data_IF_455339750475
#
_entry.id   IF_455339750475
#
_cell.length_a   1.000
_cell.length_b   1.000
_cell.length_c   1.000
_cell.angle_alpha   90.00
_cell.angle_beta   90.00
_cell.angle_gamma   90.00
#
_symmetry.space_group_name_H-M   'P 1'
#
loop_
_entity.id
_entity.type
_entity.pdbx_description
1 polymer ?
#
# COMPACT_ATOMS: atom_id res chain seq x y z
N UNK A 1 -12.11 -27.87 -48.27
CA UNK A 1 -12.41 -26.24 -48.13
C UNK A 1 -10.86 -26.28 -46.50
N UNK A 2 -10.80 -25.73 -46.85
CA UNK A 2 -9.76 -25.22 -45.50
C UNK A 2 -10.45 -24.36 -44.47
N UNK A 3 -11.14 -24.74 -43.66
CA UNK A 3 -11.80 -23.94 -42.75
C UNK A 3 -10.54 -22.97 -42.02
N UNK A 4 -10.94 -21.90 -41.95
CA UNK A 4 -9.70 -21.21 -41.22
C UNK A 4 -9.95 -20.97 -39.47
N UNK A 5 -9.03 -21.69 -38.96
CA UNK A 5 -9.48 -21.76 -36.98
C UNK A 5 -9.17 -20.70 -36.39
N UNK A 6 -8.44 -19.36 -37.15
CA UNK A 6 -8.44 -18.36 -36.51
C UNK A 6 -8.53 -16.86 -37.64
N UNK A 7 -9.09 -15.93 -37.14
CA UNK A 7 -9.34 -14.92 -38.29
C UNK A 7 -8.67 -13.85 -37.70
N UNK A 8 -8.42 -13.71 -36.55
CA UNK A 8 -8.02 -12.48 -36.06
C UNK A 8 -7.07 -12.83 -34.65
N UNK A 9 -5.94 -12.23 -34.93
CA UNK A 9 -4.46 -12.12 -33.84
C UNK A 9 -4.61 -10.36 -33.26
N UNK A 10 -5.03 -10.64 -32.35
CA UNK A 10 -4.83 -9.24 -31.26
C UNK A 10 -3.33 -8.89 -31.24
N UNK A 11 -3.07 -7.72 -31.52
CA UNK A 11 -2.10 -6.93 -32.13
C UNK A 11 -0.52 -7.05 -30.18
N UNK A 12 -1.05 -7.41 -29.21
CA UNK A 12 -0.99 -7.26 -28.25
C UNK A 12 -0.68 -8.65 -27.68
N UNK A 13 0.01 -8.95 -26.90
CA UNK A 13 0.40 -10.58 -26.25
C UNK A 13 -0.54 -10.43 -24.78
N UNK A 14 -1.10 -11.69 -25.12
CA UNK A 14 -2.42 -11.10 -23.67
C UNK A 14 -1.65 -11.15 -22.11
N UNK A 15 -1.82 -10.52 -21.62
CA UNK A 15 -1.39 -10.42 -19.88
C UNK A 15 -1.39 -11.88 -19.35
N UNK A 16 -0.56 -12.23 -18.76
CA UNK A 16 -0.34 -13.83 -18.45
C UNK A 16 -0.74 -13.51 -16.72
N UNK A 17 -0.91 -15.00 -16.22
CA UNK A 17 -1.24 -14.78 -14.51
C UNK A 17 0.23 -14.22 -13.64
N UNK A 18 -0.31 -13.37 -12.68
CA UNK A 18 0.77 -13.37 -11.52
C UNK A 18 1.31 -14.43 -11.21
N UNK A 19 2.68 -14.75 -11.07
CA UNK A 19 3.93 -15.45 -11.05
C UNK A 19 4.21 -16.59 -12.38
N UNK A 20 3.92 -15.77 -13.65
CA UNK A 20 3.66 -16.68 -14.78
C UNK A 20 5.22 -16.31 -15.37
N UNK A 21 5.91 -17.26 -15.44
CA UNK A 21 7.22 -17.03 -16.37
C UNK A 21 6.70 -16.44 -17.45
N UNK A 22 7.48 -15.10 -18.02
CA UNK A 22 7.18 -14.27 -19.58
C UNK A 22 7.70 -14.97 -20.60
N UNK A 23 8.32 -15.46 -20.12
CA UNK A 23 10.06 -15.84 -21.38
C UNK A 23 10.44 -16.95 -20.97
N UNK A 24 10.77 -17.83 -20.98
CA UNK A 24 11.82 -19.20 -20.95
C UNK A 24 13.07 -18.79 -21.08
N UNK A 25 13.19 -18.46 -22.30
CA UNK A 25 14.71 -17.93 -22.42
C UNK A 25 15.55 -16.93 -21.52
N UNK A 26 16.44 -18.08 -21.06
CA UNK A 26 17.81 -17.13 -20.03
C UNK A 26 16.72 -17.30 -18.29
N UNK A 27 15.69 -18.05 -18.49
CA UNK A 27 15.07 -18.10 -17.55
C UNK A 27 15.80 -19.26 -16.10
N UNK A 28 15.87 -18.79 -14.80
CA UNK A 28 16.30 -20.18 -14.08
C UNK A 28 15.65 -20.35 -12.87
N UNK A 29 15.41 -21.39 -12.54
CA UNK A 29 14.43 -21.72 -11.27
C UNK A 29 14.61 -22.36 -10.41
N UNK A 30 14.96 -22.01 -9.24
CA UNK A 30 15.61 -22.70 -7.97
C UNK A 30 14.28 -23.19 -6.91
N UNK A 31 14.55 -24.33 -6.80
CA UNK A 31 13.45 -24.87 -5.39
C UNK A 31 13.87 -24.37 -4.44
N UNK A 32 12.80 -24.05 -3.64
CA UNK A 32 13.22 -23.35 -1.84
C UNK A 32 12.24 -23.93 -1.05
N UNK A 33 12.65 -24.12 0.44
CA UNK A 33 11.36 -24.42 1.43
C UNK A 33 11.25 -23.16 1.98
N UNK A 34 9.83 -22.81 2.00
CA UNK A 34 8.97 -22.38 2.51
C UNK A 34 9.03 -22.27 3.89
N UNK A 35 9.74 -20.80 4.53
CA UNK A 35 9.38 -20.74 6.22
C UNK A 35 8.71 -19.73 6.54
N UNK A 36 7.79 -19.09 6.39
CA UNK A 36 6.70 -18.06 5.89
C UNK A 36 5.78 -18.67 6.62
N UNK A 37 5.09 -18.84 7.95
CA UNK A 37 4.04 -19.17 8.47
C UNK A 37 2.66 -18.70 7.86
N UNK A 38 2.28 -17.29 6.99
CA UNK A 38 1.61 -16.89 6.68
C UNK A 38 1.50 -17.64 5.04
N UNK A 39 2.62 -18.06 4.62
CA UNK A 39 2.37 -18.79 3.41
C UNK A 39 3.23 -17.54 2.31
N UNK A 40 3.26 -17.94 0.82
CA UNK A 40 4.01 -17.00 0.19
C UNK A 40 3.10 -16.99 -0.85
N UNK A 41 2.51 -15.84 -1.47
CA UNK A 41 1.78 -16.02 -2.92
C UNK A 41 2.34 -15.90 -4.16
N UNK A 42 1.81 -16.02 -5.27
CA UNK A 42 2.53 -16.28 -6.30
C UNK A 42 3.23 -14.79 -6.92
N UNK A 43 4.09 -14.40 -7.61
CA UNK A 43 4.96 -13.16 -8.30
C UNK A 43 5.18 -12.03 -6.87
N UNK A 44 5.44 -12.91 -5.95
CA UNK A 44 5.90 -11.66 -5.03
C UNK A 44 7.29 -11.58 -4.97
N UNK A 45 8.07 -11.04 -3.99
CA UNK A 45 9.53 -11.38 -3.32
C UNK A 45 9.69 -11.97 -2.92
N UNK A 46 10.80 -13.05 -2.82
CA UNK A 46 11.44 -13.83 -1.59
C UNK A 46 13.05 -13.72 -1.60
N UNK A 47 13.06 -13.66 -0.55
CA UNK A 47 14.67 -13.89 0.43
C UNK A 47 15.19 -14.75 1.10
N UNK A 48 16.35 -15.12 1.16
CA UNK A 48 16.95 -16.50 2.37
C UNK A 48 16.12 -16.30 3.14
N UNK A 49 15.73 -17.15 3.52
CA UNK A 49 15.62 -17.98 5.00
C UNK A 49 16.76 -18.89 5.46
N UNK A 50 16.24 -18.88 6.81
CA UNK A 50 17.43 -19.29 8.00
C UNK A 50 18.33 -20.18 7.33
N UNK A 51 17.22 -21.30 7.27
CA UNK A 51 18.15 -22.40 6.52
C UNK A 51 18.72 -22.20 5.13
N UNK A 52 19.89 -23.07 4.62
CA UNK A 52 20.70 -22.56 3.54
C UNK A 52 19.79 -23.09 2.08
N UNK A 53 18.90 -24.18 2.16
CA UNK A 53 17.72 -24.07 0.99
C UNK A 53 16.24 -24.03 1.46
N UNK A 54 16.48 -22.73 2.25
CA UNK A 54 14.98 -22.10 2.61
C UNK A 54 14.90 -20.57 2.15
N UNK A 55 13.29 -20.21 1.73
CA UNK A 55 13.35 -18.92 1.46
C UNK A 55 11.75 -18.24 2.39
N UNK A 56 11.88 -16.84 2.75
CA UNK A 56 10.71 -16.01 3.27
C UNK A 56 10.46 -14.80 2.93
N UNK A 57 9.07 -14.64 2.61
CA UNK A 57 8.37 -13.61 1.73
C UNK A 57 9.22 -12.52 2.09
N UNK A 58 9.46 -11.28 1.19
CA UNK A 58 10.24 -10.67 1.47
C UNK A 58 11.75 -10.36 1.77
N UNK A 59 11.80 -9.81 2.86
CA UNK A 59 12.85 -9.89 3.83
C UNK A 59 13.90 -8.55 2.66
N UNK A 60 15.24 -8.90 3.50
CA UNK A 60 16.34 -8.09 2.96
C UNK A 60 17.50 -8.73 1.89
N UNK A 61 17.27 -10.12 1.78
CA UNK A 61 18.10 -10.87 1.07
C UNK A 61 17.37 -11.33 -0.21
N UNK A 62 17.14 -10.26 -0.95
CA UNK A 62 16.32 -10.64 -2.73
C UNK A 62 17.29 -12.07 -2.92
N UNK A 63 16.36 -12.95 -3.24
CA UNK A 63 16.67 -14.05 -3.61
C UNK A 63 16.04 -14.59 -5.42
N UNK A 64 14.70 -14.11 -4.83
CA UNK A 64 13.95 -14.26 -6.78
C UNK A 64 12.67 -14.16 -6.03
N UNK A 65 11.47 -14.17 -7.31
CA UNK A 65 10.09 -14.09 -7.32
C UNK A 65 9.56 -15.49 -7.02
N UNK A 66 8.55 -15.51 -6.38
CA UNK A 66 7.73 -17.30 -6.48
C UNK A 66 7.12 -16.72 -7.74
N UNK A 67 7.44 -18.46 -7.95
CA UNK A 67 6.74 -18.78 -9.29
C UNK A 67 5.23 -19.50 -9.32
N UNK A 68 4.59 -19.08 -10.39
CA UNK A 68 3.21 -20.20 -10.18
C UNK A 68 3.17 -21.34 -10.49
N UNK A 69 2.60 -21.73 -9.32
CA UNK A 69 2.27 -23.55 -9.76
C UNK A 69 0.53 -23.84 -10.34
N UNK A 70 0.29 -24.21 -11.28
CA UNK A 70 -0.78 -24.70 -11.32
C UNK A 70 -1.52 -26.02 -10.78
N UNK A 71 -0.45 -26.73 -10.07
CA UNK A 71 -1.18 -27.44 -8.73
C UNK A 71 -2.00 -27.03 -7.64
N UNK A 72 -0.85 -26.17 -7.16
CA UNK A 72 -1.51 -24.90 -6.30
C UNK A 72 -2.95 -24.06 -6.64
N UNK A 73 -3.12 -23.89 -7.48
CA UNK A 73 -3.82 -23.37 -7.83
C UNK A 73 -5.67 -23.62 -7.97
N UNK A 74 -5.18 -24.77 -8.20
CA UNK A 74 -6.36 -25.61 -7.65
C UNK A 74 -6.42 -26.13 -6.21
N UNK A 75 -7.26 -25.44 -4.49
CA UNK A 75 -7.09 -25.45 -3.68
C UNK A 75 -7.21 -26.88 -3.25
N UNK A 76 -6.20 -27.72 -2.28
CA UNK A 76 -6.39 -29.51 -2.31
C UNK A 76 -7.53 -29.16 -1.29
N UNK A 77 -8.32 -29.97 -1.45
CA UNK A 77 -8.63 -30.39 -0.17
C UNK A 77 -8.40 -31.41 0.54
N UNK A 78 -8.34 -30.42 1.90
CA UNK A 78 -7.64 -31.47 2.89
C UNK A 78 -8.88 -32.72 3.23
N UNK A 79 -8.52 -33.79 2.97
CA UNK A 79 -8.93 -34.90 3.29
C UNK A 79 -9.57 -35.58 4.52
N UNK A 80 -8.95 -34.71 5.58
CA UNK A 80 -9.14 -34.47 7.07
C UNK A 80 -9.80 -33.28 7.47
N UNK A 81 -9.64 -32.26 6.56
CA UNK A 81 -10.43 -31.11 7.51
C UNK A 81 -11.61 -30.78 7.00
N UNK A 82 -12.01 -31.40 5.80
CA UNK A 82 -12.80 -30.87 4.15
C UNK A 82 -12.49 -29.39 4.48
N UNK A 83 -11.80 -28.77 4.78
CA UNK A 83 -11.35 -27.52 4.55
C UNK A 83 -10.41 -27.15 2.82
N UNK A 84 -11.10 -25.95 2.08
CA UNK A 84 -9.93 -25.84 0.99
C UNK A 84 -8.93 -25.26 1.50
N UNK A 85 -7.52 -25.41 1.06
CA UNK A 85 -6.31 -25.02 1.52
C UNK A 85 -6.50 -23.84 0.61
N UNK A 86 -5.42 -22.91 1.16
CA UNK A 86 -5.30 -21.22 0.49
C UNK A 86 -4.90 -21.05 -0.89
N UNK A 87 -5.91 -20.91 -1.42
CA UNK A 87 -5.79 -20.75 -3.13
C UNK A 87 -4.64 -19.94 -3.65
N UNK A 88 -3.58 -20.18 -4.53
CA UNK A 88 -2.61 -19.01 -5.22
C UNK A 88 -1.45 -19.25 -3.97
N UNK A 89 -1.31 -19.82 -2.62
CA UNK A 89 -0.05 -19.86 -2.10
C UNK A 89 0.44 -20.96 -1.87
N UNK A 90 2.02 -20.93 -1.60
CA UNK A 90 2.56 -21.96 -1.14
C UNK A 90 2.13 -22.12 0.74
N UNK A 91 2.31 -23.06 0.91
CA UNK A 91 1.96 -23.52 2.66
C UNK A 91 3.29 -23.04 3.19
N UNK A 92 3.50 -22.72 4.33
CA UNK A 92 4.46 -23.11 5.79
C UNK A 92 5.27 -24.86 4.90
N UNK A 93 6.56 -24.68 5.06
CA UNK A 93 7.19 -25.86 4.99
C UNK A 93 7.19 -26.54 3.25
N UNK A 94 6.32 -25.80 2.52
CA UNK A 94 6.22 -26.21 1.45
C UNK A 94 7.07 -25.58 0.18
N UNK A 95 7.53 -26.64 -0.86
CA UNK A 95 8.52 -26.19 -2.13
C UNK A 95 7.60 -25.03 -2.77
N UNK A 96 8.79 -24.08 -2.62
CA UNK A 96 8.53 -23.00 -3.75
C UNK A 96 9.45 -23.05 -4.38
N UNK A 97 8.93 -22.77 -5.67
CA UNK A 97 9.94 -22.43 -7.16
C UNK A 97 9.81 -20.80 -7.23
N UNK A 98 11.29 -20.50 -7.24
CA UNK A 98 11.79 -19.19 -7.18
C UNK A 98 12.40 -18.94 -8.55
N UNK A 99 12.11 -18.19 -9.29
CA UNK A 99 12.79 -17.40 -10.35
C UNK A 99 14.03 -16.56 -10.03
N UNK A 100 15.25 -17.08 -10.18
CA UNK A 100 16.33 -16.31 -9.37
C UNK A 100 16.71 -15.29 -11.00
N UNK A 101 16.56 -15.64 -11.98
CA UNK A 101 16.66 -14.90 -13.38
C UNK A 101 15.57 -15.11 -14.39
N UNK A 102 15.23 -14.50 -15.22
CA UNK A 102 14.85 -14.32 -16.05
C UNK A 102 13.38 -13.20 -16.25
N UNK A 103 12.24 -13.32 -16.62
CA UNK A 103 11.10 -12.52 -17.20
C UNK A 103 9.74 -13.34 -16.32
N UNK A 104 9.16 -12.69 -15.14
CA UNK A 104 8.06 -12.60 -14.71
C UNK A 104 6.83 -12.01 -14.82
N UNK A 105 5.79 -12.55 -15.03
CA UNK A 105 4.68 -11.42 -14.19
C UNK A 105 4.12 -11.27 -12.88
N UNK A 106 4.42 -10.16 -12.70
CA UNK A 106 4.11 -9.65 -10.87
C UNK A 106 3.19 -8.66 -11.06
N UNK A 107 2.50 -8.29 -10.31
CA UNK A 107 1.45 -7.14 -10.25
C UNK A 107 2.19 -5.90 -9.63
N UNK A 108 2.05 -4.87 -10.00
CA UNK A 108 2.78 -3.69 -9.93
C UNK A 108 1.58 -2.55 -8.26
N UNK A 109 2.45 -2.01 -7.70
CA UNK A 109 1.72 -1.77 -6.26
C UNK A 109 1.92 -0.13 -6.96
N UNK A 110 2.34 0.63 -7.70
CA UNK A 110 2.09 1.98 -8.12
C UNK A 110 2.37 1.76 -9.90
N UNK A 111 1.75 2.96 -10.63
CA UNK A 111 2.05 3.25 -11.51
C UNK A 111 3.47 3.00 -12.03
N UNK A 112 3.73 1.94 -13.08
CA UNK A 112 5.56 1.69 -13.66
C UNK A 112 5.53 2.11 -15.05
N UNK A 113 6.79 2.58 -15.41
CA UNK A 113 6.87 2.08 -16.98
C UNK A 113 7.84 1.49 -17.51
N UNK A 114 7.98 0.71 -18.63
CA UNK A 114 8.83 -0.38 -19.02
C UNK A 114 10.14 1.01 -19.04
N UNK A 115 11.22 0.06 -18.44
CA UNK A 115 12.81 0.43 -18.08
C UNK A 115 12.49 1.18 -16.39
N UNK A 116 11.63 1.37 -15.91
CA UNK A 116 12.01 1.68 -14.63
C UNK A 116 12.73 0.69 -13.44
N UNK A 117 13.57 1.79 -12.80
CA UNK A 117 14.26 0.27 -12.08
C UNK A 117 13.32 -0.53 -10.90
N UNK A 118 13.15 -1.83 -10.56
CA UNK A 118 12.35 -2.13 -9.68
C UNK A 118 12.84 -2.76 -8.40
N UNK A 119 11.85 -2.05 -7.34
CA UNK A 119 12.02 -2.09 -6.09
C UNK A 119 11.32 -3.42 -5.44
N UNK A 120 10.96 -3.95 -4.35
CA UNK A 120 10.59 -4.66 -3.74
C UNK A 120 10.04 -4.08 -2.26
N UNK A 121 8.62 -4.47 -1.57
CA UNK A 121 8.45 -4.49 -0.28
C UNK A 121 9.35 -5.49 0.35
N UNK A 122 10.02 -4.88 1.48
CA UNK A 122 11.02 -5.94 2.53
C UNK A 122 9.64 -7.11 3.27
N UNK A 123 8.79 -6.38 3.89
CA UNK A 123 7.47 -7.19 4.64
C UNK A 123 6.42 -8.38 3.40
N UNK A 124 5.70 -7.40 2.85
CA UNK A 124 4.50 -7.96 1.95
C UNK A 124 5.00 -8.24 0.43
N UNK A 125 6.25 -8.21 -0.06
CA UNK A 125 6.82 -8.76 -1.60
C UNK A 125 6.49 -8.27 -2.58
N UNK A 126 5.88 -7.35 -2.16
CA UNK A 126 5.34 -6.85 -3.41
C UNK A 126 6.13 -5.93 -4.20
N UNK A 127 6.02 -5.75 -5.83
CA UNK A 127 6.99 -4.77 -6.87
C UNK A 127 6.45 -3.50 -6.60
N UNK A 128 7.56 -2.47 -7.06
CA UNK A 128 7.24 -0.77 -7.14
C UNK A 128 8.29 -0.49 -8.32
N UNK A 129 8.29 0.91 -8.86
CA UNK A 129 9.23 1.22 -9.49
C UNK A 129 9.81 2.64 -8.41
N UNK A 130 9.53 2.53 -7.36
CA UNK A 130 9.96 3.53 -6.14
C UNK A 130 10.78 3.31 -5.01
N UNK A 131 11.81 3.33 -4.71
CA UNK A 131 12.68 3.00 -3.05
C UNK A 131 12.08 3.65 -1.97
N UNK A 132 11.17 5.12 -2.23
CA UNK A 132 10.53 5.75 -1.25
C UNK A 132 9.32 5.38 -0.87
N UNK A 133 9.33 4.30 0.58
CA UNK A 133 7.21 4.60 0.88
C UNK A 133 6.83 5.80 1.00
N UNK A 134 5.76 5.88 1.01
CA UNK A 134 4.55 7.07 1.16
C UNK A 134 4.31 7.11 2.46
N UNK A 135 3.79 8.35 2.98
CA UNK A 135 3.22 8.73 4.19
C UNK A 135 1.68 7.97 3.56
N UNK A 136 0.49 7.77 4.26
CA UNK A 136 -1.12 7.59 4.03
C UNK A 136 -1.08 8.67 4.43
N UNK A 137 -2.40 9.25 3.70
CA UNK A 137 -2.74 10.97 4.00
C UNK A 137 -4.36 11.31 3.60
N UNK A 138 -4.96 11.95 4.52
CA UNK A 138 -6.21 12.14 4.33
C UNK A 138 -6.58 13.91 4.77
N UNK A 139 -8.02 14.35 4.03
CA UNK A 139 -8.00 15.56 4.41
C UNK A 139 -9.48 15.65 5.04
N UNK A 140 -9.46 16.65 6.13
CA UNK A 140 -10.89 16.88 6.64
C UNK A 140 -11.32 18.67 5.96
N UNK A 141 -12.29 18.87 4.91
CA UNK A 141 -12.79 20.17 4.38
C UNK A 141 -13.93 20.78 5.27
N UNK A 142 -13.69 21.92 6.16
CA UNK A 142 -14.26 22.55 7.11
C UNK A 142 -15.15 23.84 6.07
N UNK A 143 -16.68 23.71 5.80
CA UNK A 143 -16.92 24.60 5.27
C UNK A 143 -17.84 26.22 6.35
N UNK A 144 -17.85 25.19 7.58
CA UNK A 144 -18.41 26.12 8.73
C UNK A 144 -17.83 26.49 9.97
N UNK A 145 -17.71 26.92 10.80
CA UNK A 145 -17.04 26.68 12.21
C UNK A 145 -17.82 25.94 12.55
N UNK A 146 -17.04 25.05 13.83
CA UNK A 146 -17.93 24.32 14.45
C UNK A 146 -18.32 24.39 15.72
N UNK A 147 -19.77 23.87 16.02
CA UNK A 147 -20.24 24.31 17.51
C UNK A 147 -19.45 23.67 17.79
N UNK A 148 -19.38 23.75 19.37
CA UNK A 148 -19.52 23.43 20.98
C UNK A 148 -19.96 22.08 20.72
N UNK A 149 -19.18 21.11 21.87
CA UNK A 149 -19.87 19.64 21.24
C UNK A 149 -19.98 18.71 20.18
N UNK A 150 -19.70 19.82 19.12
CA UNK A 150 -19.04 18.76 18.06
C UNK A 150 -17.82 18.40 17.75
N UNK A 151 -17.93 17.51 17.05
CA UNK A 151 -16.43 16.07 17.06
C UNK A 151 -15.69 16.05 15.52
N UNK A 152 -14.29 15.52 15.62
CA UNK A 152 -13.78 14.81 15.02
C UNK A 152 -13.33 13.79 15.37
N UNK A 153 -12.91 12.79 14.66
CA UNK A 153 -12.30 11.58 14.88
C UNK A 153 -10.82 11.21 13.96
N UNK A 154 -9.84 11.22 14.51
CA UNK A 154 -8.66 10.81 13.66
C UNK A 154 -7.95 9.69 14.73
N UNK A 155 -7.55 8.18 13.78
CA UNK A 155 -7.08 7.24 14.37
C UNK A 155 -8.18 6.90 16.02
N UNK A 156 -9.39 6.91 15.91
CA UNK A 156 -10.20 6.77 17.08
C UNK A 156 -10.46 7.11 17.90
N UNK A 157 -9.68 8.51 17.82
CA UNK A 157 -9.62 9.26 19.00
C UNK A 157 -10.44 10.61 18.70
N UNK A 158 -11.70 10.84 19.11
CA UNK A 158 -12.46 11.85 18.98
C UNK A 158 -11.90 12.89 19.66
N UNK A 159 -12.09 14.05 19.03
CA UNK A 159 -11.85 15.32 19.41
C UNK A 159 -12.81 16.21 19.60
N UNK A 160 -12.79 16.62 20.55
CA UNK A 160 -14.38 17.41 20.86
C UNK A 160 -13.86 19.21 20.81
N UNK A 161 -14.49 19.80 20.02
CA UNK A 161 -14.82 21.08 19.65
C UNK A 161 -15.53 22.20 21.10
N UNK A 162 -14.71 23.00 21.97
CA UNK A 162 -15.43 23.83 23.29
C UNK A 162 -14.87 25.16 22.63
N UNK A 163 -16.39 26.15 23.48
CA UNK A 163 -16.15 27.82 23.14
C UNK A 163 -14.95 28.07 24.03
N UNK A 164 -14.79 27.86 24.99
CA UNK A 164 -13.46 27.98 25.96
C UNK A 164 -13.43 26.70 26.81
N UNK A 165 -12.29 27.10 27.52
CA UNK A 165 -11.89 26.00 28.44
C UNK A 165 -12.01 24.85 28.31
N UNK A 166 -10.86 24.49 27.17
CA UNK A 166 -10.89 23.57 26.29
C UNK A 166 -9.49 22.56 27.19
N UNK A 167 -9.87 21.26 27.28
CA UNK A 167 -8.25 20.61 28.13
C UNK A 167 -7.52 19.97 27.39
N UNK A 168 -6.91 20.11 26.61
CA UNK A 168 -5.91 18.96 25.75
C UNK A 168 -5.43 17.51 26.34
N UNK A 169 -5.48 17.35 27.53
CA UNK A 169 -5.44 15.97 28.02
C UNK A 169 -6.84 15.26 28.02
N UNK A 170 -7.71 16.04 27.46
CA UNK A 170 -9.09 15.37 27.17
C UNK A 170 -9.44 14.94 25.80
N UNK A 171 -8.64 15.83 24.81
CA UNK A 171 -8.86 15.63 23.49
C UNK A 171 -9.93 16.48 23.28
N UNK A 172 -10.18 17.99 23.90
CA UNK A 172 -10.48 19.52 23.74
C UNK A 172 -9.85 20.44 22.79
N UNK A 173 -10.26 21.20 22.26
CA UNK A 173 -9.72 22.04 21.36
C UNK A 173 -11.01 23.36 21.57
N UNK A 174 -10.48 24.31 22.02
CA UNK A 174 -10.79 25.96 21.61
C UNK A 174 -11.08 26.24 20.27
N UNK A 175 -12.70 26.25 20.24
CA UNK A 175 -13.43 27.27 19.23
C UNK A 175 -12.32 28.85 18.65
N UNK A 176 -11.99 28.77 17.67
CA UNK A 176 -11.25 30.42 17.11
C UNK A 176 -11.72 31.18 17.06
N UNK A 177 -11.53 32.34 16.87
CA UNK A 177 -12.00 33.55 16.69
C UNK A 177 -12.70 33.73 14.82
N UNK A 178 -11.97 32.66 14.38
CA UNK A 178 -12.05 31.82 12.76
C UNK A 178 -11.80 30.78 12.70
N UNK A 179 -12.66 30.22 11.20
CA UNK A 179 -12.60 28.75 11.13
C UNK A 179 -10.59 28.59 10.71
N UNK A 180 -10.15 29.05 10.26
CA UNK A 180 -8.97 28.98 10.25
C UNK A 180 -8.04 28.83 11.59
N UNK A 181 -8.72 30.08 12.28
CA UNK A 181 -7.71 29.73 13.80
C UNK A 181 -8.10 28.73 14.20
N UNK A 182 -9.18 27.99 13.90
CA UNK A 182 -9.76 26.60 14.52
C UNK A 182 -8.83 25.34 14.02
N UNK A 183 -9.52 25.54 12.98
CA UNK A 183 -7.83 23.86 12.25
C UNK A 183 -6.86 24.32 12.70
N UNK A 184 -6.15 25.82 12.59
CA UNK A 184 -4.82 25.59 13.68
C UNK A 184 -5.10 24.97 14.92
N UNK A 185 -5.74 25.52 15.74
CA UNK A 185 -5.77 25.02 17.07
C UNK A 185 -6.13 23.51 17.14
N UNK A 186 -6.68 22.57 15.91
CA UNK A 186 -7.01 21.39 15.95
C UNK A 186 -5.77 20.58 15.46
N UNK A 187 -5.13 21.33 14.57
CA UNK A 187 -3.86 20.72 14.23
C UNK A 187 -2.87 20.57 15.01
N UNK A 188 -2.71 21.61 15.73
CA UNK A 188 -1.96 21.57 16.84
C UNK A 188 -2.04 20.53 18.23
N UNK A 189 -3.12 20.47 18.62
CA UNK A 189 -3.73 19.37 19.29
C UNK A 189 -3.14 17.68 18.75
N UNK A 190 -3.48 17.95 17.78
CA UNK A 190 -2.99 16.26 16.97
C UNK A 190 -1.43 16.31 16.98
N UNK A 191 -0.82 17.23 16.36
CA UNK A 191 0.51 17.25 17.17
C UNK A 191 0.92 17.29 18.02
N UNK A 192 0.29 17.89 18.75
CA UNK A 192 1.11 17.94 20.58
C UNK A 192 0.28 16.16 20.77
N UNK A 193 -0.35 15.67 20.60
CA UNK A 193 -0.99 14.35 21.34
C UNK A 193 -0.70 14.03 22.54
N UNK A 194 -1.96 15.26 23.44
CA UNK A 194 -1.64 15.02 24.74
C UNK A 194 -2.01 13.96 25.83
N UNK A 195 -2.78 13.23 24.98
CA UNK A 195 -3.85 12.50 25.80
C UNK A 195 -3.86 10.69 25.39
N UNK A 196 -3.39 10.76 24.29
CA UNK A 196 -3.41 9.42 23.58
C UNK A 196 -2.00 8.77 22.83
N UNK A 197 -1.66 8.26 22.87
CA UNK A 197 -0.94 7.58 21.90
C UNK A 197 -1.05 7.24 20.66
N UNK A 198 -2.68 6.85 20.17
CA UNK A 198 -2.96 7.15 18.59
C UNK A 198 -2.82 7.68 18.24
N UNK A 199 -2.96 9.47 18.63
CA UNK A 199 -2.33 10.59 17.92
C UNK A 199 -0.81 10.78 17.37
N UNK A 200 -0.06 10.28 18.52
CA UNK A 200 1.13 9.64 17.96
C UNK A 200 1.33 9.33 16.74
N UNK A 201 0.81 8.70 15.85
CA UNK A 201 0.79 8.35 15.02
C UNK A 201 0.72 8.52 13.53
N UNK A 202 0.35 9.67 13.79
CA UNK A 202 -0.68 11.52 12.99
C UNK A 202 0.44 11.79 12.91
N UNK A 203 0.49 12.56 11.91
CA UNK A 203 0.71 14.47 12.53
C UNK A 203 -0.35 15.32 11.15
N UNK A 204 -0.58 16.33 11.68
CA UNK A 204 -1.87 17.34 11.11
C UNK A 204 -0.86 18.82 10.77
N UNK A 205 -1.61 18.99 9.68
CA UNK A 205 -1.39 20.33 8.83
C UNK A 205 -2.40 21.22 8.46
N UNK A 206 -2.58 22.36 9.25
CA UNK A 206 -3.37 23.32 8.52
C UNK A 206 -3.56 24.14 7.55
N UNK A 207 -4.23 24.31 6.87
CA UNK A 207 -4.59 25.03 5.59
C UNK A 207 -5.66 25.65 5.67
N UNK A 208 -5.72 26.76 6.37
CA UNK A 208 -6.76 27.94 6.61
C UNK A 208 -7.21 28.73 5.05
N UNK A 209 -8.20 29.09 4.66
CA UNK A 209 -8.81 29.64 3.19
C UNK A 209 -7.84 30.82 3.56
N UNK A 210 -6.97 31.50 2.62
CA UNK A 210 -6.41 32.71 2.52
C UNK A 210 -7.96 33.22 2.38
N UNK A 211 -8.09 34.29 2.37
CA UNK A 211 -8.45 35.61 1.80
C UNK A 211 -7.65 36.59 0.68
N UNK A 212 -8.31 35.97 -0.70
CA UNK A 212 -7.64 36.47 -1.55
C UNK A 212 -6.72 36.16 -2.46
N UNK A 213 -5.88 34.69 -1.80
CA UNK A 213 -4.82 34.00 -2.29
C UNK A 213 -4.93 32.91 -3.21
N UNK A 214 -4.87 33.22 -5.16
CA UNK A 214 -5.09 31.47 -5.73
C UNK A 214 -3.36 30.86 -5.29
N UNK A 215 -3.34 30.20 -4.52
CA UNK A 215 -2.38 29.18 -4.15
C UNK A 215 -3.33 28.23 -3.58
N UNK A 216 -2.63 26.95 -4.99
CA UNK A 216 -2.34 25.43 -4.02
C UNK A 216 -2.94 24.89 -2.99
N UNK A 217 -4.79 24.38 -3.46
CA UNK A 217 -5.81 24.03 -2.31
C UNK A 217 -6.90 24.64 -2.57
N UNK A 218 -8.10 24.50 -2.77
CA UNK A 218 -9.15 25.35 -3.71
C UNK A 218 -9.87 26.02 -1.91
N UNK A 219 -9.87 27.36 -1.98
CA UNK A 219 -10.64 27.82 -1.16
C UNK A 219 -10.87 27.94 0.06
N UNK A 220 -10.77 26.36 0.94
CA UNK A 220 -11.59 25.82 1.36
C UNK A 220 -10.67 25.57 2.82
N UNK A 221 -11.37 25.93 3.98
CA UNK A 221 -10.36 25.39 4.98
C UNK A 221 -10.03 23.96 5.35
N UNK A 222 -9.13 23.93 5.03
CA UNK A 222 -9.24 21.96 5.27
C UNK A 222 -7.89 21.53 6.20
N UNK A 223 -7.99 20.97 6.97
CA UNK A 223 -7.16 20.48 7.77
C UNK A 223 -6.53 18.64 7.02
N UNK A 224 -5.24 18.92 6.76
CA UNK A 224 -4.28 17.90 5.90
C UNK A 224 -3.82 16.69 7.52
N UNK A 225 -4.66 15.35 7.57
CA UNK A 225 -3.79 14.53 7.88
C UNK A 225 -2.80 13.41 7.48
N UNK A 226 -1.71 13.10 7.61
CA UNK A 226 -0.92 11.81 7.54
C UNK A 226 -0.10 11.52 8.42
N UNK A 227 0.08 9.57 8.27
CA UNK A 227 0.58 9.27 8.68
C UNK A 227 2.44 9.57 9.37
N UNK A 228 2.38 9.17 10.16
CA UNK A 228 4.48 9.95 11.05
C UNK A 228 5.20 9.21 9.91
N UNK A 229 4.78 7.59 9.68
CA UNK A 229 5.50 6.28 9.17
C UNK A 229 5.14 6.09 8.13
N UNK A 230 6.42 5.93 6.79
CA UNK A 230 5.91 5.45 5.76
C UNK A 230 5.11 4.02 5.51
N UNK A 231 4.29 4.10 4.58
CA UNK A 231 3.88 2.23 4.59
C UNK A 231 2.70 2.33 4.60
N UNK A 232 2.15 1.33 4.01
CA UNK A 232 0.75 0.86 4.01
C UNK A 232 -0.40 1.01 5.42
N UNK A 233 0.59 0.11 6.58
CA UNK A 233 0.46 0.64 7.46
C UNK A 233 -1.10 1.82 8.00
N UNK A 234 -0.13 2.93 7.81
CA UNK A 234 -1.22 4.57 7.74
C UNK A 234 -2.70 4.22 6.64
N UNK A 235 -2.60 3.47 5.99
CA UNK A 235 -3.92 3.16 5.16
C UNK A 235 -5.10 2.66 5.80
N UNK A 236 -4.82 2.27 7.17
CA UNK A 236 -5.91 2.09 7.92
C UNK A 236 -6.15 2.87 8.98
N UNK A 237 -4.79 3.59 9.16
CA UNK A 237 -5.50 4.83 9.99
C UNK A 237 -7.21 5.81 10.06
N UNK A 238 -8.09 5.45 10.86
CA UNK A 238 -8.96 6.33 11.06
C UNK A 238 -9.32 7.85 10.84
N UNK A 239 -10.36 8.22 9.74
CA UNK A 239 -10.25 9.59 9.57
C UNK A 239 -11.72 9.71 9.42
N UNK A 240 -12.49 10.64 10.40
CA UNK A 240 -13.41 11.30 9.71
C UNK A 240 -14.51 12.84 10.61
N UNK A 241 -15.02 12.90 10.09
CA UNK A 241 -15.76 14.23 9.92
C UNK A 241 -16.71 14.40 11.44
N UNK A 242 -16.87 12.86 12.09
CA UNK A 242 -17.40 12.82 13.22
C UNK A 242 -18.85 13.48 13.25
N UNK A 243 -19.27 14.40 14.38
CA UNK A 243 -20.47 15.46 14.30
C UNK A 243 -20.41 17.01 13.86
N UNK A 244 -19.73 17.38 13.14
CA UNK A 244 -18.84 18.93 13.03
C UNK A 244 -19.95 18.74 11.43
N UNK A 245 -20.77 19.73 11.78
CA UNK A 245 -21.67 20.17 10.47
C UNK A 245 -21.02 21.02 9.52
N UNK A 246 -21.28 20.47 8.54
CA UNK A 246 -20.28 21.30 7.63
C UNK A 246 -18.68 21.00 7.06
N UNK A 247 -18.43 19.84 8.14
CA UNK A 247 -17.11 19.07 8.07
C UNK A 247 -17.04 17.50 7.03
N UNK A 248 -16.23 17.51 6.08
CA UNK A 248 -16.35 16.20 5.07
C UNK A 248 -14.83 15.89 5.45
N UNK A 249 -14.77 14.45 5.64
CA UNK A 249 -13.38 13.70 5.49
C UNK A 249 -12.99 13.63 3.77
N UNK A 250 -11.89 13.42 3.27
CA UNK A 250 -11.74 12.95 1.80
C UNK A 250 -11.91 11.24 2.17
N UNK A 251 -12.41 10.59 3.39
CA UNK A 251 -12.31 8.86 3.41
C UNK A 251 -13.10 8.76 4.26
N UNK A 252 -12.85 7.57 5.27
CA UNK A 252 -13.10 6.93 5.88
C UNK A 252 -11.74 6.14 6.99
N UNK A 253 -10.78 6.63 6.02
CA UNK A 253 -9.29 5.91 6.30
C UNK A 253 -8.03 7.02 5.37
N UNK A 254 -6.79 7.02 6.02
CA UNK A 254 -5.88 7.80 5.27
C UNK A 254 -5.55 6.76 4.18
N UNK A 255 -4.91 7.22 2.85
CA UNK A 255 -4.71 6.43 2.06
C UNK A 255 -3.62 6.85 1.26
N UNK A 256 -3.09 6.20 0.13
CA UNK A 256 -1.88 6.55 -0.28
C UNK A 256 -0.59 6.03 0.21
N UNK A 257 -0.34 5.48 1.22
CA UNK A 257 0.34 4.98 2.08
C UNK A 257 1.09 3.63 1.30
N UNK A 258 2.52 4.26 1.21
CA UNK A 258 3.53 2.60 0.22
C UNK A 258 4.40 2.34 1.31
N UNK A 259 4.85 1.07 1.09
CA UNK A 259 5.95 0.58 1.97
C UNK A 259 7.19 1.34 1.20
N UNK A 260 8.39 1.49 2.25
CA UNK A 260 9.66 1.96 1.83
C UNK A 260 10.21 0.00 1.10
N UNK A 261 10.68 0.29 -0.14
CA UNK A 261 11.29 -0.63 -1.26
C UNK A 261 12.47 -0.75 -1.13
N UNK A 262 12.98 -1.81 -1.49
CA UNK A 262 14.58 -1.91 -1.31
C UNK A 262 14.76 -2.81 -2.79
N UNK A 263 15.97 -2.00 -3.54
CA UNK A 263 16.00 -2.38 -5.06
C UNK A 263 16.52 -3.79 -5.20
N UNK A 264 15.97 -3.97 -6.41
CA UNK A 264 16.54 -5.34 -7.18
C UNK A 264 17.60 -5.19 -7.94
N UNK A 265 18.56 -5.70 -7.44
CA UNK A 265 19.79 -5.51 -8.48
C UNK A 265 19.85 -5.76 -9.93
N UNK A 266 20.06 -4.84 -10.53
CA UNK A 266 19.86 -5.76 -12.04
C UNK A 266 18.56 -5.70 -12.76
N UNK A 267 17.50 -5.45 -11.68
CA UNK A 267 16.20 -5.65 -12.11
C UNK A 267 15.43 -4.34 -12.75
N UNK A 268 14.66 -4.59 -13.59
CA UNK A 268 13.43 -3.66 -14.21
C UNK A 268 12.52 -3.81 -14.76
N UNK A 269 11.58 -3.45 -15.03
CA UNK A 269 10.29 -3.64 -15.78
C UNK A 269 10.17 -3.21 -16.83
N UNK A 270 9.79 -4.30 -17.64
CA UNK A 270 9.82 -4.68 -19.02
C UNK A 270 8.77 -4.13 -19.12
N UNK A 271 7.63 -3.92 -19.17
CA UNK A 271 6.40 -3.47 -19.86
C UNK A 271 5.54 -2.34 -18.46
N UNK A 272 4.92 -1.20 -18.99
CA UNK A 272 4.18 -0.32 -18.20
C UNK A 272 2.70 -1.15 -17.82
N UNK A 273 2.35 -0.75 -16.60
CA UNK A 273 1.14 -0.71 -15.61
C UNK A 273 1.18 0.18 -15.00
N UNK A 274 -0.56 0.27 -14.97
CA UNK A 274 -1.20 0.96 -13.42
C UNK A 274 -0.83 0.64 -12.46
N UNK A 275 -1.34 1.06 -11.08
CA UNK A 275 -1.43 0.17 -10.00
C UNK A 275 -2.21 -0.47 -9.72
N UNK A 276 -1.89 -1.69 -9.18
CA UNK A 276 -2.86 -2.91 -9.54
C UNK A 276 -3.03 -3.61 -10.05
N UNK A 277 -2.43 -3.08 -11.26
CA UNK A 277 -2.17 -4.13 -12.78
C UNK A 277 -1.26 -5.28 -13.03
N UNK A 278 -1.02 -6.40 -13.91
CA UNK A 278 0.23 -6.82 -14.13
C UNK A 278 1.13 -6.76 -15.32
N UNK A 279 2.06 -6.96 -14.77
CA UNK A 279 3.67 -6.00 -15.87
C UNK A 279 4.18 -7.45 -15.47
N UNK A 280 5.50 -7.26 -16.71
CA UNK A 280 6.34 -7.92 -16.83
C UNK A 280 7.71 -7.50 -15.72
N UNK A 281 8.25 -8.20 -15.08
CA UNK A 281 9.51 -7.34 -14.65
C UNK A 281 10.73 -8.61 -14.58
N UNK A 282 11.91 -8.39 -14.89
CA UNK A 282 13.36 -8.50 -15.48
C UNK A 282 14.31 -8.75 -14.52
N UNK A 283 14.95 -10.38 -13.96
CA UNK A 283 15.48 -10.16 -13.40
C UNK A 283 16.98 -10.80 -13.87
N UNK A 284 17.98 -9.89 -13.32
CA UNK A 284 19.45 -10.15 -13.70
C UNK A 284 19.39 -10.94 -15.39
N UNK A 285 18.62 -10.32 -16.66
CA UNK A 285 18.56 -10.38 -17.46
C UNK A 285 19.32 -8.73 -18.22
N UNK A 286 20.70 -8.41 -18.75
CA UNK A 286 20.76 -7.07 -18.85
C UNK A 286 19.82 -6.30 -20.36
N UNK A 287 19.49 -5.30 -19.90
CA UNK A 287 18.67 -4.44 -21.09
C UNK A 287 18.77 -4.89 -22.62
#
# INVERSE_FOLDING_TARGET
MSTVVQQYYAPQIRAGLVGMIADETGSEVTSRNNETVAGIGFGLAVSQGVADKSCILGGSAFLGVSVRDVTLALAPIDPLSNSYGTVDVYSEYETVAVLTRGRIWVKAEGDVAGGDALFYDATAGNFSNSASGEAANGSIVFTNQPAAGQTVVVEGITITFETSGAVAASNQVNIGNTLGDTIVALAALINAHPASDNLSLVEAQAYPASPGGAGEGSGANTLLVASRAVGVAGNAYGLTAGTTAGATASGAHLAGGTASATAVSGGYWVTSAIAGQIAIVSLGIQK
#
